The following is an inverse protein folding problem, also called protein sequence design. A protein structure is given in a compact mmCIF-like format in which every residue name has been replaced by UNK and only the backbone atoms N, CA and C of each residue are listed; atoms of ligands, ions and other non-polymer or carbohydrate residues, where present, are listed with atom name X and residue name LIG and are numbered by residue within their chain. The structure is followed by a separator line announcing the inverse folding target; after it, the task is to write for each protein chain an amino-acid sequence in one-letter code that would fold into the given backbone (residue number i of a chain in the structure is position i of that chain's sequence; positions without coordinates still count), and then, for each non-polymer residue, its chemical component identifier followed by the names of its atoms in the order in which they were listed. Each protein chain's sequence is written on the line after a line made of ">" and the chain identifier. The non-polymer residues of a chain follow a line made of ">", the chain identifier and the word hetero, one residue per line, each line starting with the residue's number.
data_IF_827466360776
#
_entry.id   IF_827466360776
#
_cell.length_a   1.000
_cell.length_b   1.000
_cell.length_c   1.000
_cell.angle_alpha   90.00
_cell.angle_beta   90.00
_cell.angle_gamma   90.00
#
_symmetry.space_group_name_H-M   'P 1'
#
loop_
_entity.id
_entity.type
_entity.pdbx_description
1 polymer ?
#
# COMPACT_ATOMS: atom_id res chain seq x y z
N UNK A 1 -11.34 -45.30 6.92
CA UNK A 1 -11.47 -43.99 6.02
C UNK A 1 -11.20 -42.78 6.84
N UNK A 2 -10.16 -42.30 6.96
CA UNK A 2 -9.94 -40.88 8.05
C UNK A 2 -9.72 -39.83 6.01
N UNK A 3 -10.39 -39.24 6.01
CA UNK A 3 -10.68 -37.97 5.12
C UNK A 3 -10.19 -36.91 5.51
N UNK A 4 -8.65 -36.55 4.80
CA UNK A 4 -8.15 -35.40 5.56
C UNK A 4 -8.90 -34.41 4.70
N UNK A 5 -8.65 -33.24 5.71
CA UNK A 5 -9.30 -32.05 5.07
C UNK A 5 -8.38 -31.50 4.18
N UNK A 6 -9.11 -30.54 2.79
CA UNK A 6 -8.23 -30.45 1.94
C UNK A 6 -7.27 -28.51 2.13
N UNK A 7 -6.17 -29.05 2.47
CA UNK A 7 -5.06 -27.94 3.26
C UNK A 7 -4.21 -27.06 1.45
N UNK A 8 -4.83 -27.86 0.79
CA UNK A 8 -4.20 -28.01 -0.79
C UNK A 8 -4.76 -26.63 -1.71
N UNK A 9 -5.72 -26.28 -1.38
CA UNK A 9 -6.82 -25.09 -2.15
C UNK A 9 -6.88 -23.68 -1.67
N UNK A 10 -6.69 -24.11 -0.40
CA UNK A 10 -6.26 -22.39 0.41
C UNK A 10 -5.09 -21.79 -0.32
N UNK A 11 -3.84 -22.34 0.22
CA UNK A 11 -2.23 -22.19 -0.42
C UNK A 11 -2.43 -22.12 -1.46
N UNK A 12 -2.88 -21.84 -2.58
CA UNK A 12 -3.01 -21.93 -3.85
C UNK A 12 -3.41 -20.53 -4.11
N UNK A 13 -4.58 -20.43 -3.84
CA UNK A 13 -5.96 -19.30 -3.71
C UNK A 13 -4.97 -17.83 -3.10
N UNK A 14 -3.85 -18.24 -2.12
CA UNK A 14 -3.49 -17.13 -1.71
C UNK A 14 -2.17 -16.54 -2.66
N UNK A 15 -1.86 -17.54 -2.70
CA UNK A 15 -0.30 -17.46 -3.78
C UNK A 15 -0.86 -16.25 -4.99
N UNK A 16 -1.97 -16.68 -5.71
CA UNK A 16 -2.14 -16.19 -7.11
C UNK A 16 -2.70 -14.71 -6.66
N UNK A 17 -3.47 -14.42 -5.00
CA UNK A 17 -3.41 -13.28 -4.49
C UNK A 17 -1.99 -12.36 -4.52
N UNK A 18 -1.15 -12.69 -4.13
CA UNK A 18 0.52 -11.96 -3.88
C UNK A 18 0.89 -12.26 -5.62
N UNK A 19 0.14 -12.62 -6.27
CA UNK A 19 0.89 -12.83 -7.46
C UNK A 19 0.63 -11.86 -8.43
N UNK A 20 -0.78 -11.27 -8.47
CA UNK A 20 -0.98 -10.72 -9.19
C UNK A 20 -0.81 -8.60 -8.32
N UNK A 21 -0.73 -8.76 -6.88
CA UNK A 21 -0.42 -7.65 -6.51
C UNK A 21 1.09 -7.46 -7.30
N UNK A 22 1.76 -8.45 -7.02
CA UNK A 22 3.44 -8.12 -7.60
C UNK A 22 3.30 -8.10 -9.26
N UNK A 23 2.18 -8.35 -9.76
CA UNK A 23 2.46 -8.18 -10.88
C UNK A 23 2.41 -6.62 -11.50
N UNK A 24 1.13 -6.53 -10.62
CA UNK A 24 0.41 -5.12 -10.96
C UNK A 24 1.72 -3.97 -10.25
N UNK A 25 2.72 -4.55 -9.23
CA UNK A 25 3.14 -3.13 -9.05
C UNK A 25 4.45 -3.38 -10.16
N UNK A 26 4.74 -3.67 -10.47
CA UNK A 26 5.31 -3.85 -11.81
C UNK A 26 5.31 -3.46 -12.86
N UNK A 27 3.80 -3.15 -12.76
CA UNK A 27 3.15 -2.53 -14.61
C UNK A 27 2.95 -1.41 -14.23
N UNK A 28 2.87 -0.69 -13.29
CA UNK A 28 1.99 0.49 -12.28
C UNK A 28 3.73 1.35 -12.45
N UNK A 29 4.98 0.86 -11.90
CA UNK A 29 6.11 1.07 -11.93
C UNK A 29 6.52 1.51 -13.32
N UNK A 30 6.50 0.21 -14.11
CA UNK A 30 6.79 0.66 -15.65
C UNK A 30 5.88 2.19 -16.20
N UNK A 31 4.91 2.03 -16.14
CA UNK A 31 3.66 2.96 -16.24
C UNK A 31 4.70 4.54 -15.83
N UNK A 32 4.44 4.62 -14.15
CA UNK A 32 5.42 5.54 -14.02
C UNK A 32 6.42 6.11 -14.51
N UNK A 33 7.30 5.24 -14.96
CA UNK A 33 8.86 5.80 -15.11
C UNK A 33 8.69 5.74 -16.65
N UNK A 34 8.36 4.96 -17.42
CA UNK A 34 8.40 4.90 -18.93
C UNK A 34 7.61 5.43 -20.05
N UNK A 35 6.58 5.62 -19.63
CA UNK A 35 5.29 5.74 -20.26
C UNK A 35 4.84 7.42 -20.10
N UNK A 36 4.33 8.15 -21.43
CA UNK A 36 4.15 9.32 -21.24
C UNK A 36 3.30 10.26 -20.03
N UNK A 37 2.15 8.69 -20.40
CA UNK A 37 0.89 8.86 -18.86
C UNK A 37 1.01 9.48 -17.69
N UNK A 38 2.60 8.93 -17.28
CA UNK A 38 3.55 8.67 -15.97
C UNK A 38 3.91 10.56 -15.91
N UNK A 39 3.98 11.18 -17.22
CA UNK A 39 4.84 12.71 -17.05
C UNK A 39 4.34 13.53 -15.92
N UNK A 40 3.06 13.75 -15.20
CA UNK A 40 2.32 14.33 -14.54
C UNK A 40 2.71 13.75 -13.00
N UNK A 41 2.61 12.55 -13.20
CA UNK A 41 2.99 11.87 -11.38
C UNK A 41 4.37 11.78 -11.17
N UNK A 42 5.48 11.76 -12.32
CA UNK A 42 6.83 12.12 -11.94
C UNK A 42 7.48 13.59 -11.54
N UNK A 43 6.26 14.61 -12.45
CA UNK A 43 6.48 15.64 -12.08
C UNK A 43 5.58 16.33 -10.71
N UNK A 44 4.82 15.77 -9.99
CA UNK A 44 3.99 15.50 -8.95
C UNK A 44 5.40 15.11 -7.75
N UNK A 45 5.80 13.91 -7.96
CA UNK A 45 6.71 13.46 -7.19
C UNK A 45 8.13 14.04 -7.17
N UNK A 46 8.37 15.14 -7.63
CA UNK A 46 9.77 15.77 -7.84
C UNK A 46 9.44 16.77 -7.28
N UNK A 47 8.48 17.70 -7.35
CA UNK A 47 7.75 18.86 -6.81
C UNK A 47 7.59 18.47 -5.07
N UNK A 48 7.74 17.51 -4.60
CA UNK A 48 7.62 16.63 -3.49
C UNK A 48 9.22 15.94 -3.12
N UNK A 49 10.31 15.99 -3.53
CA UNK A 49 11.59 15.45 -3.57
C UNK A 49 11.16 14.24 -3.18
N UNK A 50 10.67 13.45 -4.17
CA UNK A 50 10.88 12.09 -4.46
C UNK A 50 11.06 11.62 -5.55
N UNK A 51 12.14 11.15 -5.41
CA UNK A 51 13.80 10.69 -6.35
C UNK A 51 13.00 9.35 -6.96
N UNK A 52 14.10 9.02 -7.86
CA UNK A 52 14.23 7.75 -8.59
C UNK A 52 14.49 6.81 -7.69
N UNK A 53 15.42 6.79 -6.49
CA UNK A 53 16.05 6.06 -5.16
C UNK A 53 14.64 5.60 -4.81
N UNK A 54 13.98 6.31 -4.56
CA UNK A 54 12.52 6.35 -3.25
C UNK A 54 11.60 5.65 -4.45
N UNK A 55 11.55 6.13 -5.20
CA UNK A 55 10.52 5.98 -6.14
C UNK A 55 10.80 3.95 -6.15
N UNK A 56 12.11 3.84 -6.73
CA UNK A 56 12.33 2.20 -6.37
C UNK A 56 12.29 1.16 -5.76
N UNK A 57 12.76 2.02 -4.25
CA UNK A 57 12.52 1.48 -3.04
C UNK A 57 11.20 1.15 -2.36
N UNK A 58 10.38 1.88 -2.53
CA UNK A 58 8.75 2.43 -2.37
C UNK A 58 8.22 1.32 -3.49
N UNK A 59 8.52 1.18 -4.50
CA UNK A 59 8.16 0.58 -5.47
C UNK A 59 6.71 1.28 -6.20
N UNK A 60 6.77 2.62 -6.11
CA UNK A 60 5.93 3.58 -6.31
C UNK A 60 5.54 3.53 -7.47
N UNK A 61 4.27 3.87 -8.15
CA UNK A 61 4.02 3.35 -9.47
C UNK A 61 2.44 4.25 -10.39
N UNK A 62 2.25 4.55 -11.03
CA UNK A 62 1.13 5.41 -11.00
C UNK A 62 0.11 4.15 -12.56
N UNK A 63 -1.23 4.11 -11.50
CA UNK A 63 -2.38 3.52 -12.46
C UNK A 63 -2.97 4.80 -13.47
N UNK A 64 -2.66 4.45 -14.74
CA UNK A 64 -3.04 5.27 -15.75
C UNK A 64 -5.15 4.48 -15.86
N UNK A 65 -5.77 5.40 -16.25
CA UNK A 65 -6.93 4.93 -16.81
C UNK A 65 -7.32 4.31 -17.45
N UNK A 66 -8.44 3.67 -17.67
CA UNK A 66 -9.16 2.76 -19.17
C UNK A 66 -9.23 0.97 -18.80
N UNK A 67 -9.14 0.92 -17.53
CA UNK A 67 -8.92 -0.18 -16.98
C UNK A 67 -8.00 -1.27 -17.35
N UNK A 68 -6.75 -0.83 -17.18
CA UNK A 68 -5.68 -1.16 -17.71
C UNK A 68 -5.36 -2.53 -16.61
N UNK A 69 -5.21 -2.63 -15.49
CA UNK A 69 -5.37 -3.26 -14.50
C UNK A 69 -6.03 -4.72 -14.80
N UNK A 70 -7.36 -4.64 -15.36
CA UNK A 70 -8.04 -5.46 -15.54
C UNK A 70 -7.77 -6.01 -16.62
N UNK A 71 -7.63 -5.54 -17.65
CA UNK A 71 -7.49 -5.99 -19.26
C UNK A 71 -5.98 -6.78 -18.99
N UNK A 72 -5.19 -5.95 -18.01
CA UNK A 72 -3.94 -6.54 -18.11
C UNK A 72 -3.66 -8.15 -17.85
N UNK A 73 -4.58 -8.52 -16.28
CA UNK A 73 -4.20 -9.34 -15.53
C UNK A 73 -5.59 -10.59 -16.17
N UNK A 74 -6.20 -9.87 -16.74
CA UNK A 74 -7.03 -10.93 -17.66
C UNK A 74 -6.77 -11.47 -19.22
N UNK A 75 -5.44 -10.84 -19.31
CA UNK A 75 -4.75 -11.47 -20.19
C UNK A 75 -3.60 -12.81 -20.57
N UNK A 76 -3.60 -12.83 -19.25
CA UNK A 76 -2.57 -13.43 -18.18
C UNK A 76 -3.29 -14.89 -17.76
N UNK A 77 -4.85 -14.90 -18.03
CA UNK A 77 -5.63 -16.08 -17.53
C UNK A 77 -6.40 -15.89 -15.73
N UNK A 78 -6.06 -14.67 -14.99
CA UNK A 78 -6.49 -14.24 -13.83
C UNK A 78 -8.26 -14.34 -13.82
N UNK A 79 -8.99 -14.76 -13.15
CA UNK A 79 -10.61 -14.70 -12.99
C UNK A 79 -10.61 -13.57 -12.37
N UNK A 80 -11.60 -12.85 -12.72
CA UNK A 80 -12.57 -11.41 -12.20
C UNK A 80 -12.91 -11.24 -10.97
N UNK A 81 -13.30 -12.56 -10.42
CA UNK A 81 -13.70 -13.13 -8.76
C UNK A 81 -12.45 -13.21 -7.91
N UNK A 82 -11.21 -13.61 -8.62
CA UNK A 82 -9.86 -13.46 -7.84
C UNK A 82 -9.64 -11.56 -7.58
N UNK A 83 -9.59 -11.08 -9.00
CA UNK A 83 -9.52 -9.99 -8.89
C UNK A 83 -10.19 -8.73 -7.89
N UNK A 84 -11.54 -9.18 -7.53
CA UNK A 84 -12.08 -8.61 -7.07
C UNK A 84 -11.77 -8.83 -5.56
N UNK A 85 -11.49 -10.19 -5.23
CA UNK A 85 -11.00 -11.00 -3.68
C UNK A 85 -10.04 -10.18 -3.62
N UNK A 86 -9.03 -9.87 -4.25
CA UNK A 86 -7.64 -9.19 -4.72
C UNK A 86 -7.39 -7.59 -4.01
N UNK A 87 -8.87 -7.23 -4.31
CA UNK A 87 -9.33 -5.56 -4.17
C UNK A 87 -9.21 -4.62 -5.13
N UNK A 88 -8.36 -5.14 -6.52
CA UNK A 88 -7.53 -4.76 -7.96
C UNK A 88 -8.86 -3.72 -8.88
N UNK A 89 -10.18 -4.61 -8.75
CA UNK A 89 -11.48 -4.57 -9.11
C UNK A 89 -12.39 -4.28 -8.38
N UNK A 90 -13.61 -3.25 -9.05
CA UNK A 90 -14.79 -3.34 -8.27
C UNK A 90 -15.88 -3.64 -9.05
N UNK A 91 -16.71 -4.34 -8.58
CA UNK A 91 -17.89 -4.48 -9.42
C UNK A 91 -19.02 -3.21 -8.81
N UNK A 92 -19.65 -2.71 -10.22
CA UNK A 92 -20.83 -2.17 -10.29
C UNK A 92 -21.94 -2.89 -9.63
N UNK A 93 -23.12 -2.05 -9.35
CA UNK A 93 -24.56 -2.80 -9.36
C UNK A 93 -24.95 -2.99 -10.57
N UNK A 94 -24.56 -2.51 -11.86
CA UNK A 94 -25.00 -3.55 -13.26
C UNK A 94 -23.82 -4.63 -13.40
N UNK A 95 -23.25 -5.39 -12.21
CA UNK A 95 -22.42 -6.37 -12.84
C UNK A 95 -21.06 -6.26 -14.00
N UNK A 96 -20.69 -4.83 -13.85
CA UNK A 96 -19.67 -4.60 -14.53
C UNK A 96 -18.48 -4.07 -14.10
N UNK A 97 -17.33 -4.70 -14.06
CA UNK A 97 -15.88 -4.57 -13.59
C UNK A 97 -15.16 -3.81 -13.91
N UNK A 98 -14.59 -2.98 -12.82
CA UNK A 98 -13.90 -1.69 -13.80
C UNK A 98 -12.30 -2.00 -12.62
N UNK A 99 -11.36 -1.41 -12.77
CA UNK A 99 -10.15 -0.92 -11.61
C UNK A 99 -10.50 0.01 -11.01
N UNK A 100 -10.09 -0.49 -9.50
CA UNK A 100 -10.08 0.51 -8.40
C UNK A 100 -9.21 1.91 -8.40
N UNK A 101 -8.03 1.49 -8.93
CA UNK A 101 -7.57 2.32 -9.08
C UNK A 101 -7.44 3.30 -10.74
N UNK A 102 -7.58 4.44 -11.04
CA UNK A 102 -7.58 4.75 -12.08
C UNK A 102 -7.31 6.46 -12.07
N UNK A 103 -5.83 6.73 -12.92
CA UNK A 103 -5.67 8.19 -12.61
C UNK A 103 -5.36 8.34 -11.44
N UNK A 104 -3.95 7.66 -11.08
CA UNK A 104 -3.73 7.81 -9.60
C UNK A 104 -2.31 7.23 -9.71
N UNK A 105 -0.97 7.71 -8.55
CA UNK A 105 -0.39 7.83 -8.36
C UNK A 105 -0.41 6.35 -7.10
N UNK A 106 0.48 4.98 -7.48
CA UNK A 106 -0.03 3.98 -6.35
C UNK A 106 1.28 4.01 -5.59
N UNK A 107 0.98 3.39 -4.44
CA UNK A 107 1.65 3.41 -3.23
C UNK A 107 1.22 1.11 -2.26
N UNK A 108 2.20 0.99 -3.30
CA UNK A 108 2.22 -0.53 -2.70
C UNK A 108 2.48 -0.56 -1.02
N UNK A 109 0.72 -1.57 -0.65
CA UNK A 109 1.07 -1.89 0.53
C UNK A 109 1.75 -3.52 1.03
N UNK A 110 2.84 -3.19 2.11
CA UNK A 110 3.46 -4.48 2.16
C UNK A 110 2.87 -5.65 3.37
N UNK A 111 3.17 -6.61 3.31
CA UNK A 111 3.18 -7.27 4.87
C UNK A 111 4.12 -7.13 5.30
N UNK A 112 4.70 -7.94 6.68
CA UNK A 112 5.51 -7.63 7.64
C UNK A 112 6.92 -8.56 6.49
N UNK A 113 6.46 -9.41 5.57
CA UNK A 113 7.87 -9.90 4.94
C UNK A 113 8.33 -9.44 3.66
N UNK A 114 7.57 -8.47 3.72
CA UNK A 114 7.79 -7.49 2.25
C UNK A 114 7.09 -8.02 1.37
N UNK A 115 5.97 -8.39 1.43
CA UNK A 115 4.81 -9.05 -0.13
C UNK A 115 4.13 -7.91 -0.46
N UNK A 116 3.89 -7.40 -1.63
CA UNK A 116 2.72 -6.43 -1.68
C UNK A 116 1.38 -7.37 -1.35
N UNK A 117 0.71 -6.27 -0.74
CA UNK A 117 -0.92 -7.32 -0.08
C UNK A 117 -1.91 -6.18 -0.40
N UNK A 118 -1.57 -4.74 -1.12
CA UNK A 118 -2.98 -3.72 -0.97
C UNK A 118 -1.94 -2.73 -1.70
N UNK A 119 -2.78 -1.74 -2.28
CA UNK A 119 -2.27 -0.66 -2.80
C UNK A 119 -3.14 0.81 -2.28
N UNK A 120 -2.31 1.46 -1.88
CA UNK A 120 -2.84 3.24 -2.18
C UNK A 120 -3.28 3.86 -3.00
N UNK A 121 -3.50 4.59 -3.81
CA UNK A 121 -3.99 5.58 -4.70
C UNK A 121 -3.76 6.71 -4.21
N UNK A 122 -3.14 8.00 -4.42
CA UNK A 122 -3.02 9.02 -4.80
C UNK A 122 -4.02 9.72 -5.70
N UNK A 123 -4.64 10.45 -5.93
CA UNK A 123 -5.16 11.43 -7.01
C UNK A 123 -4.21 12.15 -7.56
N UNK A 124 -3.86 12.61 -8.67
CA UNK A 124 -3.38 13.62 -9.19
C UNK A 124 -4.43 15.30 -9.24
N UNK A 125 -5.61 15.16 -9.31
CA UNK A 125 -6.19 16.58 -9.65
C UNK A 125 -7.58 16.13 -8.56
N UNK A 126 -8.52 17.11 -8.68
CA UNK A 126 -9.37 17.47 -7.46
C UNK A 126 -10.14 16.41 -7.14
N UNK A 127 -10.57 15.18 -7.89
CA UNK A 127 -11.08 13.83 -7.44
C UNK A 127 -11.01 13.89 -5.91
N UNK A 128 -12.54 13.59 -5.47
CA UNK A 128 -12.58 13.00 -4.60
C UNK A 128 -12.34 11.42 -4.43
N UNK A 129 -11.95 10.52 -3.25
CA UNK A 129 -10.90 11.45 -2.09
C UNK A 129 -9.30 11.34 -2.92
N UNK A 130 -9.13 12.31 -2.03
CA UNK A 130 -7.59 12.51 -2.49
C UNK A 130 -6.82 11.29 -2.39
N UNK A 131 -7.05 10.60 -1.30
CA UNK A 131 -6.65 9.16 -1.03
C UNK A 131 -7.47 7.79 -0.55
N UNK A 132 -7.26 7.03 -1.89
CA UNK A 132 -8.08 5.74 -2.01
C UNK A 132 -7.00 4.46 -1.33
N UNK A 133 -7.54 3.61 -0.82
CA UNK A 133 -7.03 2.27 -0.44
C UNK A 133 -7.99 1.06 -0.50
N UNK A 134 -6.90 0.25 -1.11
CA UNK A 134 -7.90 -0.97 -1.44
C UNK A 134 -8.70 -0.98 -0.58
N UNK A 135 -9.83 -1.84 -0.65
CA UNK A 135 -10.40 -2.55 0.17
C UNK A 135 -9.99 -3.52 1.20
N UNK A 136 -10.95 -3.82 2.54
CA UNK A 136 -10.34 -5.50 3.10
C UNK A 136 -10.16 -6.66 2.39
N UNK A 137 -9.37 -7.14 2.53
CA UNK A 137 -9.08 -8.38 1.75
C UNK A 137 -8.30 -9.66 2.13
N UNK A 138 -8.22 -11.23 2.21
CA UNK A 138 -7.75 -11.73 2.46
C UNK A 138 -6.51 -11.49 3.21
N UNK A 139 -5.84 -10.90 2.56
CA UNK A 139 -4.34 -10.27 2.68
C UNK A 139 -4.15 -9.13 3.34
N UNK A 140 -5.39 -8.50 3.53
CA UNK A 140 -4.88 -7.03 3.76
C UNK A 140 -5.92 -6.67 4.70
N UNK A 141 -5.48 -6.34 5.94
CA UNK A 141 -6.27 -5.93 7.29
C UNK A 141 -6.00 -4.48 7.61
N UNK A 142 -6.80 -3.00 6.88
CA UNK A 142 -6.19 -2.21 7.33
C UNK A 142 -5.70 -1.36 8.88
N UNK A 143 -6.17 -2.32 9.88
CA UNK A 143 -6.44 -1.85 11.21
C UNK A 143 -4.91 -2.81 11.51
N UNK A 144 -4.40 -3.61 10.88
CA UNK A 144 -2.97 -4.34 11.46
C UNK A 144 -1.95 -4.65 10.65
N UNK A 145 -1.75 -3.34 9.70
CA UNK A 145 -0.85 -3.02 8.63
C UNK A 145 -0.77 -1.58 9.12
N UNK A 146 0.89 -1.34 9.15
CA UNK A 146 1.94 -0.42 9.06
C UNK A 146 2.37 0.31 8.03
N UNK A 147 2.50 0.93 7.25
CA UNK A 147 3.43 1.22 5.81
C UNK A 147 4.89 1.52 6.44
N UNK A 148 5.49 0.75 5.64
CA UNK A 148 6.99 0.67 5.26
C UNK A 148 7.37 0.09 7.00
N UNK A 149 6.72 -0.38 7.47
CA UNK A 149 7.12 -1.41 8.97
C UNK A 149 8.11 -2.73 8.10
N UNK A 150 7.98 -3.37 7.51
CA UNK A 150 8.73 -4.73 7.00
C UNK A 150 10.33 -4.31 6.56
N UNK A 151 10.59 -3.04 6.17
CA UNK A 151 12.04 -2.02 5.80
C UNK A 151 12.05 -1.57 7.67
N UNK A 152 11.35 -1.10 8.04
CA UNK A 152 11.61 -0.40 9.51
C UNK A 152 11.81 -1.43 10.77
N UNK A 153 11.58 -2.35 10.68
CA UNK A 153 11.28 -3.54 11.83
C UNK A 153 12.75 -3.72 12.35
N UNK A 154 13.48 -3.59 11.34
CA UNK A 154 15.13 -3.92 11.66
C UNK A 154 15.72 -2.40 12.70
N UNK A 155 15.68 -1.70 11.79
CA UNK A 155 16.15 -0.23 12.80
C UNK A 155 15.25 -0.48 14.31
N UNK A 156 14.05 -0.13 14.24
CA UNK A 156 13.03 -0.17 15.35
C UNK A 156 13.64 -1.68 16.63
N UNK A 157 14.01 -2.51 16.00
CA UNK A 157 14.22 -3.21 17.25
C UNK A 157 15.44 -3.81 17.43
N UNK A 158 16.71 -2.87 16.71
CA UNK A 158 18.10 -2.36 17.61
C UNK A 158 17.69 -1.14 18.47
N UNK A 159 16.86 0.00 17.87
CA UNK A 159 16.83 0.82 18.86
C UNK A 159 16.07 1.47 19.69
N UNK A 160 14.87 0.26 19.63
CA UNK A 160 13.50 0.36 20.57
C UNK A 160 12.94 1.99 20.38
N UNK A 161 13.09 2.76 19.63
CA UNK A 161 12.82 3.26 18.77
C UNK A 161 11.51 3.75 17.35
N UNK A 162 10.55 3.94 17.46
CA UNK A 162 9.81 4.51 16.18
C UNK A 162 9.04 5.48 16.29
N UNK A 163 9.24 6.29 14.84
CA UNK A 163 8.80 7.45 13.90
C UNK A 163 7.46 6.90 13.05
N UNK A 164 6.51 7.41 13.94
CA UNK A 164 4.97 7.51 13.60
C UNK A 164 4.88 8.90 12.81
N UNK A 165 4.14 8.32 11.47
CA UNK A 165 3.43 9.37 10.22
C UNK A 165 1.97 9.09 10.08
N UNK A 166 0.87 9.80 10.26
CA UNK A 166 -0.22 9.88 9.73
C UNK A 166 -0.08 9.06 8.15
N UNK A 167 0.69 9.70 7.14
CA UNK A 167 0.85 9.59 5.88
C UNK A 167 2.11 9.09 5.35
N UNK A 168 1.97 7.80 4.26
CA UNK A 168 3.17 7.30 4.01
C UNK A 168 4.06 8.36 2.98
N UNK A 169 3.73 9.60 2.68
CA UNK A 169 4.20 10.56 1.72
C UNK A 169 5.47 10.92 2.84
N UNK A 170 4.82 11.53 3.83
CA UNK A 170 5.90 11.64 4.78
C UNK A 170 6.79 10.82 5.36
N UNK A 171 6.18 9.69 5.52
CA UNK A 171 7.58 8.43 5.83
C UNK A 171 7.98 8.15 4.65
N UNK A 172 7.82 8.22 3.37
CA UNK A 172 8.71 8.43 2.51
C UNK A 172 10.07 9.50 2.62
N UNK A 173 9.35 10.22 2.92
CA UNK A 173 10.36 11.78 2.50
C UNK A 173 11.39 11.92 3.72
N UNK A 174 10.70 11.19 4.77
CA UNK A 174 11.63 11.00 6.52
C UNK A 174 12.65 9.36 6.38
N UNK A 175 12.02 8.52 5.18
CA UNK A 175 13.25 7.76 5.02
C UNK A 175 14.32 8.16 4.26
N UNK A 176 14.18 9.17 3.21
CA UNK A 176 15.22 9.43 2.31
C UNK A 176 16.24 11.05 3.36
N UNK A 177 15.65 11.21 4.15
CA UNK A 177 16.31 11.95 4.90
C UNK A 177 17.02 11.35 5.67
N UNK A 178 16.80 9.87 5.85
CA UNK A 178 17.91 8.78 6.81
C UNK A 178 17.23 8.31 7.98
N UNK A 179 15.83 8.97 8.11
CA UNK A 179 15.01 8.21 9.28
C UNK A 179 14.56 6.77 8.63
N UNK A 180 15.15 5.99 9.33
CA UNK A 180 15.02 4.03 8.80
C UNK A 180 14.05 3.46 9.48
N UNK A 181 13.39 3.90 10.83
CA UNK A 181 12.39 3.63 11.68
C UNK A 181 11.33 3.89 11.20
N UNK A 182 11.19 4.88 10.65
CA UNK A 182 9.64 5.64 10.21
C UNK A 182 8.83 4.60 9.53
N UNK A 183 7.39 4.52 10.26
CA UNK A 183 6.54 3.68 9.63
C UNK A 183 5.02 4.76 9.65
N UNK A 184 3.87 4.56 8.68
CA UNK A 184 2.47 5.09 9.07
C UNK A 184 1.41 4.23 8.83
N UNK A 185 0.08 4.90 9.67
CA UNK A 185 -1.02 4.41 9.59
C UNK A 185 -1.96 4.41 8.60
N UNK A 186 -1.66 5.23 7.64
CA UNK A 186 -2.20 5.19 6.21
C UNK A 186 -3.79 5.93 6.21
N UNK A 187 -3.96 6.30 7.70
CA UNK A 187 -4.86 7.60 7.43
C UNK A 187 -6.24 6.96 7.89
N UNK A 188 -5.75 6.24 9.23
CA UNK A 188 -6.72 5.33 10.75
C UNK A 188 -6.10 5.91 11.77
N UNK A 189 -6.64 6.00 13.07
CA UNK A 189 -6.12 5.90 13.73
C UNK A 189 -5.02 4.65 14.53
N UNK A 190 -3.99 5.03 15.29
CA UNK A 190 -3.25 3.92 16.08
C UNK A 190 -3.87 3.03 16.67
N UNK A 191 -4.20 1.96 16.38
CA UNK A 191 -4.80 1.10 17.28
C UNK A 191 -4.05 -0.22 17.85
N UNK A 192 -4.88 -0.92 18.64
CA UNK A 192 -3.76 -1.65 20.00
C UNK A 192 -3.08 -3.08 18.84
N UNK A 193 -3.92 -3.18 17.66
CA UNK A 193 -3.12 -4.31 16.88
C UNK A 193 -2.14 -3.70 16.05
N UNK A 194 -2.12 -2.42 15.94
CA UNK A 194 -1.29 -1.68 14.86
C UNK A 194 0.09 -1.52 16.48
N UNK A 195 0.25 -1.50 17.54
CA UNK A 195 1.03 -1.61 18.87
C UNK A 195 1.40 -3.45 18.92
N UNK A 196 0.82 -4.33 18.74
CA UNK A 196 1.28 -5.47 18.70
C UNK A 196 1.77 -6.02 17.72
N UNK A 197 1.76 -4.92 16.22
CA UNK A 197 2.54 -5.41 15.59
C UNK A 197 4.06 -4.82 15.40
N UNK A 198 4.08 -4.03 15.85
CA UNK A 198 5.51 -3.00 16.07
C UNK A 198 6.23 -3.92 16.99
N UNK A 199 5.87 -4.71 18.20
CA UNK A 199 5.87 -5.69 19.36
C UNK A 199 6.23 -4.57 20.77
N UNK A 200 7.01 -5.54 21.58
CA UNK A 200 6.51 -5.71 23.29
C UNK A 200 8.05 -4.87 23.41
N UNK A 201 8.65 -5.00 22.87
CA UNK A 201 10.40 -4.27 22.92
C UNK A 201 10.61 -2.54 22.35
N UNK A 202 9.48 -1.92 22.67
CA UNK A 202 9.21 0.04 22.11
C UNK A 202 9.54 -0.06 23.61
N UNK A 203 10.52 1.09 23.55
CA UNK A 203 11.04 1.93 24.51
C UNK A 203 10.52 3.05 24.34
N UNK A 204 10.25 3.79 22.96
CA UNK A 204 9.50 4.98 22.60
C UNK A 204 8.76 4.98 21.51
N UNK A 205 7.89 5.67 21.53
CA UNK A 205 6.97 6.15 19.90
C UNK A 205 7.48 7.85 19.45
N UNK A 206 8.05 8.15 18.28
CA UNK A 206 8.11 9.60 18.26
C UNK A 206 6.69 9.69 17.37
N UNK A 207 5.62 10.62 17.85
CA UNK A 207 4.76 11.25 16.61
C UNK A 207 4.97 12.16 16.31
N UNK A 208 4.90 12.08 14.57
CA UNK A 208 5.02 12.81 13.49
C UNK A 208 3.83 13.26 12.89
N UNK A 209 3.15 13.77 13.06
CA UNK A 209 1.44 14.35 12.60
C UNK A 209 1.71 15.65 12.61
N UNK A 210 0.47 16.30 11.08
CA UNK A 210 0.31 17.16 11.21
C UNK A 210 -0.51 18.17 12.19
N UNK A 211 0.42 19.35 12.32
CA UNK A 211 0.15 20.62 13.10
C UNK A 211 -1.50 21.03 12.94
N UNK A 212 -2.55 20.07 12.25
CA UNK A 212 -3.80 20.92 12.24
C UNK A 212 -4.39 19.91 13.41
N UNK A 213 -6.15 20.53 13.37
CA UNK A 213 -7.04 19.73 14.16
C UNK A 213 -6.96 18.26 14.46
N UNK A 214 -7.08 17.58 13.26
CA UNK A 214 -6.86 16.14 13.26
C UNK A 214 -5.75 15.06 13.92
N UNK A 215 -4.71 16.21 13.44
CA UNK A 215 -3.08 15.34 14.02
C UNK A 215 -3.37 15.74 15.39
N UNK A 216 -3.55 17.38 16.01
CA UNK A 216 -3.45 17.28 17.34
C UNK A 216 -4.89 16.26 18.48
N UNK A 217 -5.63 15.95 17.66
CA UNK A 217 -6.42 14.83 18.04
C UNK A 217 -5.98 13.96 18.00
N UNK A 218 -5.27 12.82 17.25
CA UNK A 218 -4.72 12.10 16.79
C UNK A 218 -3.61 11.52 18.16
N UNK A 219 -3.34 12.62 18.75
CA UNK A 219 -1.88 13.18 19.72
C UNK A 219 -2.23 12.54 21.53
N UNK A 220 -3.92 12.30 21.17
CA UNK A 220 -4.41 12.46 22.40
C UNK A 220 -4.96 11.29 22.74
N UNK A 221 -4.07 10.46 22.69
CA UNK A 221 -4.75 8.56 23.16
C UNK A 221 -4.13 8.68 24.38
#
# INVERSE_FOLDING_TARGET
>A
SVSFPSVQREESNDKDLYDVHDILTKLYMHYLLNSDEGTVARKYLEKRNVFTESIKLFQIGYAPGKDLALNYLKSLGYELELLDKAGIVTKSESGIYRDTFRDRLIFPIHDALGRVIAFSGRTLNDRSPKYLNSKETPLFHKTKILYNFHRARQEIKQTGTVVLFEGYMDCIAAHAAGVSNGIATMGTSFTQEHLSVIGKNIKEIKLCFDGDAAGLKATSI
#
